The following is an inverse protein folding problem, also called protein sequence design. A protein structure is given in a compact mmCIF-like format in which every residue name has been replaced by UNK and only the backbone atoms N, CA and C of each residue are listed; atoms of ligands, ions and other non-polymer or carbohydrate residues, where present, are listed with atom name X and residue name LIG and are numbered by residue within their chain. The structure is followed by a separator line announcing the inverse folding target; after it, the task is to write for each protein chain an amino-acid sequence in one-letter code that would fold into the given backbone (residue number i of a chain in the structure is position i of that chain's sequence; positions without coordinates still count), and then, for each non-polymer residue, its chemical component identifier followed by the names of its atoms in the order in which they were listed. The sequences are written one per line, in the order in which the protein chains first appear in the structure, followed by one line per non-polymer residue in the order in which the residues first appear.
data_IF_599511100082
#
_entry.id   IF_599511100082
#
_cell.length_a   1.000
_cell.length_b   1.000
_cell.length_c   1.000
_cell.angle_alpha   90.00
_cell.angle_beta   90.00
_cell.angle_gamma   90.00
#
_symmetry.space_group_name_H-M   'P 1'
#
loop_
_entity.id
_entity.type
_entity.pdbx_description
1 polymer ?
#
# COMPACT_ATOMS: atom_id res chain seq x y z
N UNK A 1 39.82 11.49 13.17
CA UNK A 1 38.99 11.55 12.58
C UNK A 1 38.29 10.46 12.70
N UNK A 2 36.75 10.90 13.68
CA UNK A 2 35.99 9.30 13.75
C UNK A 2 35.28 9.17 12.68
N UNK A 3 35.68 7.88 12.10
CA UNK A 3 34.47 7.31 11.14
C UNK A 3 32.93 6.90 11.88
N UNK A 4 32.38 8.05 11.37
CA UNK A 4 30.45 8.07 11.36
C UNK A 4 29.85 7.79 10.37
N UNK A 5 29.97 6.89 9.09
CA UNK A 5 29.45 6.54 8.11
C UNK A 5 28.73 5.36 7.55
N UNK A 6 29.04 4.46 8.52
CA UNK A 6 28.52 3.20 8.13
C UNK A 6 26.82 3.00 8.17
N UNK A 7 26.35 4.02 9.29
CA UNK A 7 24.82 4.46 9.19
C UNK A 7 24.19 4.84 8.26
N UNK A 8 24.62 5.46 7.86
CA UNK A 8 23.97 6.26 6.55
C UNK A 8 23.81 5.42 5.19
N UNK A 9 24.41 4.27 4.98
CA UNK A 9 24.09 3.13 4.01
C UNK A 9 23.14 1.82 4.57
N UNK A 10 22.75 1.85 6.00
CA UNK A 10 21.75 0.62 6.32
C UNK A 10 20.24 1.50 6.07
N UNK A 11 20.27 2.88 5.97
CA UNK A 11 19.10 3.29 6.10
C UNK A 11 18.69 3.91 4.32
N UNK A 12 19.48 3.32 3.33
CA UNK A 12 19.26 3.19 1.94
C UNK A 12 18.83 2.01 1.30
N UNK A 13 18.75 0.88 2.14
CA UNK A 13 18.35 -0.32 1.90
C UNK A 13 16.83 -0.50 1.94
N UNK A 14 16.54 -0.11 3.00
CA UNK A 14 14.99 -0.44 3.51
C UNK A 14 14.29 0.42 2.27
N UNK A 15 13.90 -0.51 1.32
CA UNK A 15 13.01 -0.46 0.12
C UNK A 15 11.14 -0.41 0.78
N UNK A 16 11.21 0.69 1.95
CA UNK A 16 10.01 0.85 1.79
C UNK A 16 9.81 2.09 0.57
N UNK A 17 9.29 2.41 -0.64
CA UNK A 17 8.39 3.19 -1.35
C UNK A 17 7.28 3.58 -0.60
N UNK A 18 7.39 4.51 -0.40
CA UNK A 18 6.18 5.54 0.52
C UNK A 18 4.90 5.02 -0.07
N UNK A 19 3.97 5.03 0.47
CA UNK A 19 2.40 5.16 0.09
C UNK A 19 2.20 6.25 -1.09
N UNK A 20 1.95 5.59 -2.08
CA UNK A 20 1.42 6.61 -3.08
C UNK A 20 -0.08 6.54 -2.93
N UNK A 21 -0.18 8.52 -3.01
CA UNK A 21 -1.66 9.03 -3.18
C UNK A 21 -2.32 8.91 -4.45
N UNK A 22 -3.43 8.09 -4.74
CA UNK A 22 -4.41 7.85 -5.65
C UNK A 22 -5.66 8.49 -5.90
N UNK A 23 -6.43 8.78 -7.14
CA UNK A 23 -7.84 9.13 -6.82
C UNK A 23 -8.81 8.28 -6.57
N UNK A 24 -9.87 9.16 -5.97
CA UNK A 24 -11.10 7.98 -5.28
C UNK A 24 -11.34 6.75 -6.53
N UNK A 25 -11.44 6.90 -7.82
CA UNK A 25 -11.98 6.25 -8.84
C UNK A 25 -10.65 5.49 -8.78
N UNK A 26 -9.31 6.04 -9.30
CA UNK A 26 -8.31 4.42 -8.91
C UNK A 26 -8.23 3.78 -7.58
N UNK A 27 -8.76 4.36 -6.49
CA UNK A 27 -8.67 4.00 -5.27
C UNK A 27 -10.00 2.52 -5.12
N UNK A 28 -11.03 2.89 -5.73
CA UNK A 28 -12.15 2.32 -5.84
C UNK A 28 -12.23 1.17 -6.42
N UNK A 29 -11.33 1.30 -8.11
CA UNK A 29 -10.96 0.25 -8.98
C UNK A 29 -10.18 -1.03 -8.35
N UNK A 30 -9.16 -0.78 -7.04
CA UNK A 30 -7.96 -1.29 -6.75
C UNK A 30 -8.73 -2.11 -6.00
N UNK A 31 -9.62 -1.49 -5.17
CA UNK A 31 -10.47 -1.91 -3.83
C UNK A 31 -11.65 -3.33 -4.25
N UNK A 32 -12.40 -2.87 -5.51
CA UNK A 32 -12.86 -4.22 -6.13
C UNK A 32 -12.09 -5.30 -6.58
N UNK A 33 -10.96 -5.32 -6.37
CA UNK A 33 -10.07 -6.76 -6.30
C UNK A 33 -9.42 -7.20 -5.41
N UNK A 34 -10.14 -6.73 -4.10
CA UNK A 34 -9.58 -6.99 -3.26
C UNK A 34 -10.16 -8.66 -2.59
N UNK A 35 -9.85 -9.45 -2.23
CA UNK A 35 -9.98 -11.09 -2.16
C UNK A 35 -10.38 -11.47 -3.54
N UNK A 36 -10.18 -10.88 -4.51
CA UNK A 36 -10.54 -11.76 -5.86
C UNK A 36 -9.05 -12.50 -6.30
N UNK A 37 -9.42 -14.27 -6.86
CA UNK A 37 -8.08 -15.06 -6.81
C UNK A 37 -7.52 -14.67 -7.88
N UNK A 38 -5.87 -14.14 -7.69
CA UNK A 38 -4.96 -13.56 -9.20
C UNK A 38 -3.89 -14.72 -8.74
N UNK A 39 -3.02 -15.19 -9.87
CA UNK A 39 -2.01 -16.18 -10.20
C UNK A 39 -1.03 -15.18 -9.47
N UNK A 40 -1.05 -13.94 -9.91
CA UNK A 40 0.50 -12.84 -10.24
C UNK A 40 0.19 -11.58 -10.15
N UNK A 41 -0.98 -11.30 -8.72
CA UNK A 41 -1.34 -10.60 -8.95
C UNK A 41 -1.93 -10.46 -7.36
N UNK A 42 -1.70 -9.90 -6.36
CA UNK A 42 -2.85 -9.63 -5.31
C UNK A 42 -2.86 -8.52 -4.70
N UNK A 43 -4.42 -7.97 -4.20
CA UNK A 43 -4.88 -6.52 -4.04
C UNK A 43 -5.49 -7.14 -2.13
N UNK A 44 -4.70 -6.50 -1.32
CA UNK A 44 -4.86 -6.31 -0.08
C UNK A 44 -5.62 -5.14 0.76
N UNK A 45 -6.91 -5.04 0.87
CA UNK A 45 -7.10 -4.01 1.58
C UNK A 45 -6.12 -3.68 2.68
N UNK A 46 -5.28 -2.90 3.34
CA UNK A 46 -4.44 -3.13 4.73
C UNK A 46 -5.41 -2.24 5.89
N UNK A 47 -6.52 -1.59 5.74
CA UNK A 47 -7.23 -0.46 6.84
C UNK A 47 -7.01 0.47 6.59
N UNK A 48 -7.34 1.49 7.60
CA UNK A 48 -7.46 2.91 7.92
C UNK A 48 -6.60 3.49 8.96
N UNK A 49 -6.12 5.08 8.61
CA UNK A 49 -5.39 5.06 9.54
C UNK A 49 -4.78 7.14 9.40
N UNK A 50 -4.80 8.07 10.14
CA UNK A 50 -4.90 9.00 9.81
C UNK A 50 -5.53 9.96 8.93
N UNK A 51 -7.00 9.25 8.80
CA UNK A 51 -8.16 9.69 7.72
C UNK A 51 -7.34 9.41 6.26
N UNK A 52 -6.45 8.57 6.15
CA UNK A 52 -6.67 7.81 4.88
C UNK A 52 -6.74 6.29 4.62
N UNK A 53 -7.84 6.02 4.07
CA UNK A 53 -7.69 4.40 3.48
C UNK A 53 -6.37 4.30 2.35
N UNK A 54 -5.52 2.57 3.04
CA UNK A 54 -4.97 1.89 2.16
C UNK A 54 -4.88 0.39 1.87
N UNK A 55 -4.35 0.40 0.47
CA UNK A 55 -4.57 -0.88 -0.16
C UNK A 55 -2.66 -0.95 -0.52
N UNK A 56 -2.53 -2.51 -0.42
CA UNK A 56 -1.68 -3.33 -0.95
C UNK A 56 -1.80 -3.87 -2.46
N UNK A 57 -0.70 -3.22 -3.42
CA UNK A 57 -0.73 -4.50 -4.30
C UNK A 57 0.33 -5.28 -4.29
N UNK A 58 0.31 -6.66 -4.92
CA UNK A 58 1.70 -7.29 -4.82
C UNK A 58 1.26 -7.90 -6.20
N UNK A 59 2.78 -7.42 -7.08
CA UNK A 59 2.74 -8.54 -8.74
C UNK A 59 4.00 -9.52 -8.61
N UNK A 60 3.67 -10.56 -9.42
CA UNK A 60 5.07 -10.83 -9.58
C UNK A 60 5.88 -10.87 -11.19
N UNK A 61 6.80 -9.84 -11.12
CA UNK A 61 7.63 -10.12 -12.53
C UNK A 61 7.69 -11.23 -13.25
N UNK A 62 7.27 -11.20 -14.31
CA UNK A 62 7.18 -12.34 -15.48
C UNK A 62 8.39 -12.80 -15.78
N UNK A 63 9.53 -11.80 -15.55
CA UNK A 63 10.79 -12.03 -16.13
C UNK A 63 11.95 -12.57 -14.71
N UNK A 64 11.65 -12.09 -13.57
CA UNK A 64 12.61 -12.32 -12.65
C UNK A 64 11.67 -12.97 -11.58
N UNK A 65 10.39 -13.61 -12.05
CA UNK A 65 9.81 -14.24 -10.76
C UNK A 65 9.52 -13.72 -9.43
N UNK A 66 9.82 -12.31 -9.05
CA UNK A 66 9.91 -12.10 -7.46
C UNK A 66 9.03 -10.98 -7.62
N UNK A 67 8.42 -11.10 -6.40
CA UNK A 67 7.15 -10.17 -6.06
C UNK A 67 7.80 -8.97 -5.46
N UNK A 68 6.55 -7.86 -5.71
CA UNK A 68 6.89 -6.51 -5.27
C UNK A 68 5.54 -5.75 -4.92
N UNK A 69 5.88 -5.26 -3.32
CA UNK A 69 4.63 -4.95 -2.97
C UNK A 69 5.28 -3.66 -3.50
N UNK A 70 3.49 -2.47 -3.63
CA UNK A 70 3.29 -1.33 -3.71
C UNK A 70 1.84 -1.30 -3.11
N UNK A 71 2.10 0.20 -1.77
CA UNK A 71 0.72 0.44 -1.20
C UNK A 71 0.63 1.40 -1.74
N UNK A 72 -0.95 1.75 -2.11
CA UNK A 72 -1.80 2.99 -2.23
C UNK A 72 -2.37 3.86 -1.31
N UNK A 73 -2.89 4.59 -1.40
CA UNK A 73 -3.62 5.49 -0.04
C UNK A 73 -4.42 6.56 -0.67
N UNK A 74 -5.94 6.69 -0.37
CA UNK A 74 -6.80 7.98 -0.74
C UNK A 74 -7.05 8.43 0.46
N UNK A 75 -7.15 10.04 0.63
CA UNK A 75 -7.91 10.69 1.96
C UNK A 75 -8.98 9.71 1.90
N UNK A 76 -9.52 9.71 2.98
CA UNK A 76 -11.20 9.61 3.60
C UNK A 76 -12.21 10.85 3.16
N UNK A 77 -11.81 11.98 3.33
CA UNK A 77 -12.27 12.91 2.83
C UNK A 77 -12.68 12.90 1.18
N UNK A 78 -11.98 12.63 0.52
CA UNK A 78 -12.37 12.46 -1.41
C UNK A 78 -13.13 11.67 -1.44
N UNK A 79 -13.57 10.58 -1.05
CA UNK A 79 -14.34 9.72 -0.70
C UNK A 79 -15.18 10.20 -0.61
N UNK A 80 -16.54 9.47 -1.40
CA UNK A 80 -18.52 9.67 -1.44
C UNK A 80 -18.46 8.94 -0.05
N UNK A 81 -19.34 10.08 0.42
CA UNK A 81 -19.84 8.93 1.95
C UNK A 81 -20.02 7.43 1.57
N UNK A 82 -21.09 6.91 0.76
CA UNK A 82 -21.45 5.57 1.28
C UNK A 82 -20.35 4.61 0.81
N UNK A 83 -19.68 5.13 -0.39
CA UNK A 83 -18.08 3.95 -0.19
C UNK A 83 -17.44 3.96 0.83
N UNK A 84 -16.85 5.46 1.39
CA UNK A 84 -16.14 5.45 2.45
C UNK A 84 -16.79 4.59 3.87
N UNK A 85 -17.99 5.04 3.87
CA UNK A 85 -18.82 3.84 5.40
C UNK A 85 -18.69 2.64 5.02
N UNK A 86 -18.80 2.05 4.02
CA UNK A 86 -18.51 0.60 3.39
C UNK A 86 -17.35 -0.33 3.92
N UNK A 87 -16.75 1.03 3.78
CA UNK A 87 -14.97 0.25 3.80
C UNK A 87 -14.81 -0.15 5.75
N UNK A 88 -13.88 -1.64 5.61
CA UNK A 88 -14.01 -2.12 7.02
C UNK A 88 -13.13 -1.21 7.75
N UNK A 89 -13.46 -1.11 8.98
CA UNK A 89 -12.99 -0.21 10.15
C UNK A 89 -11.85 -0.39 10.86
N UNK A 90 -11.59 -1.47 10.32
CA UNK A 90 -9.62 -1.98 10.89
C UNK A 90 -8.75 -1.13 10.54
N UNK A 91 -8.13 -0.89 11.82
CA UNK A 91 -6.73 -0.33 11.63
C UNK A 91 -5.74 -0.59 11.15
N UNK A 92 -4.73 0.30 9.96
CA UNK A 92 -3.60 -0.43 9.17
C UNK A 92 -2.81 -0.48 10.33
N UNK A 93 -2.03 -1.92 10.49
CA UNK A 93 -1.15 -2.12 11.22
C UNK A 93 0.35 -2.03 10.20
N UNK A 94 1.13 -1.48 11.24
CA UNK A 94 2.75 -1.29 10.86
C UNK A 94 3.37 -3.03 10.17
N UNK A 95 3.18 -3.26 9.22
CA UNK A 95 4.00 -4.69 8.51
C UNK A 95 5.38 -3.90 9.18
N UNK A 96 5.48 -5.37 9.68
CA UNK A 96 6.84 -5.25 10.69
C UNK A 96 8.03 -6.47 10.04
#
# INVERSE_FOLDING_TARGET
MKLLIPLLLALLLSGSSDPEHVTPSEFKKQYAEVGMPQSMHSVTYLGRREGRAYIKRSSMSAVSRKWSDHVIYVELTELDANFRDSLPKTEMKDSK
#
